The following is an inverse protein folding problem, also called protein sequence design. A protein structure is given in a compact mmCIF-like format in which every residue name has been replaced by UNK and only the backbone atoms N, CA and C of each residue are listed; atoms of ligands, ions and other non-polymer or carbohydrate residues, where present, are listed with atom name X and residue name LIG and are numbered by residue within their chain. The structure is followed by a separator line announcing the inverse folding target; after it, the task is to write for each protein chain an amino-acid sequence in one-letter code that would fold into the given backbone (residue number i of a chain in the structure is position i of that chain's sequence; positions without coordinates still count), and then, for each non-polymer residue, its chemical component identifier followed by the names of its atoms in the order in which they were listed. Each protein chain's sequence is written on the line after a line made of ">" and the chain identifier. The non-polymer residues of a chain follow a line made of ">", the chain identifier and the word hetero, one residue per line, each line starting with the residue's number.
data_IF_645041716045
#
_entry.id   IF_645041716045
#
_cell.length_a   1.000
_cell.length_b   1.000
_cell.length_c   1.000
_cell.angle_alpha   90.00
_cell.angle_beta   90.00
_cell.angle_gamma   90.00
#
_symmetry.space_group_name_H-M   'P 1'
#
loop_
_entity.id
_entity.type
_entity.pdbx_description
1 polymer ?
#
# COMPACT_ATOMS: atom_id res chain seq x y z
N UNK A 1 13.13 6.11 28.83
CA UNK A 1 13.78 5.43 29.72
C UNK A 1 13.92 4.19 28.93
N UNK A 2 13.01 3.34 28.58
CA UNK A 2 13.15 2.26 27.74
C UNK A 2 13.55 2.32 26.43
N UNK A 3 13.75 3.88 25.43
CA UNK A 3 13.88 4.11 24.56
C UNK A 3 15.54 4.25 24.80
N UNK A 4 16.36 4.68 25.62
CA UNK A 4 17.59 4.80 25.99
C UNK A 4 18.28 2.99 25.91
N UNK A 5 17.10 2.06 26.16
CA UNK A 5 17.98 0.97 27.22
C UNK A 5 17.89 0.13 25.36
N UNK A 6 16.97 0.53 24.82
CA UNK A 6 16.71 0.00 23.06
C UNK A 6 18.20 0.14 22.51
N UNK A 7 18.64 1.45 22.40
CA UNK A 7 19.85 1.90 21.73
C UNK A 7 21.38 1.71 22.53
N UNK A 8 21.14 1.55 23.72
CA UNK A 8 22.62 1.20 24.50
C UNK A 8 22.54 -0.73 23.77
N UNK A 9 21.38 -1.43 24.08
CA UNK A 9 21.54 -2.67 23.92
C UNK A 9 21.93 -2.84 22.03
N UNK A 10 21.54 -1.85 21.25
CA UNK A 10 21.64 -2.07 20.01
C UNK A 10 23.31 -1.74 19.60
N UNK A 11 23.95 -0.53 20.16
CA UNK A 11 24.97 -0.24 20.55
C UNK A 11 26.32 -1.68 21.49
N UNK A 12 25.43 -2.15 22.02
CA UNK A 12 26.57 -3.25 22.49
C UNK A 12 26.29 -4.63 21.58
N UNK A 13 25.38 -4.95 20.84
CA UNK A 13 25.10 -6.07 20.10
C UNK A 13 26.11 -5.71 18.74
N UNK A 14 26.21 -4.12 18.58
CA UNK A 14 27.73 -3.76 17.59
C UNK A 14 28.53 -4.24 18.54
N UNK A 15 29.12 -3.67 19.22
CA UNK A 15 30.38 -4.05 20.19
C UNK A 15 30.95 -5.56 19.89
N UNK A 16 29.29 -6.34 20.80
CA UNK A 16 30.00 -7.58 20.79
C UNK A 16 30.35 -8.59 19.82
N UNK A 17 30.21 -7.86 18.58
CA UNK A 17 30.86 -8.71 17.17
C UNK A 17 29.74 -9.65 16.87
N UNK A 18 28.38 -9.59 17.09
CA UNK A 18 27.62 -10.47 16.75
C UNK A 18 27.55 -10.94 15.25
N UNK A 19 27.88 -9.09 15.01
CA UNK A 19 27.77 -8.99 13.20
C UNK A 19 29.24 -8.47 12.51
N UNK A 20 29.54 -10.20 12.47
CA UNK A 20 30.84 -9.69 12.19
C UNK A 20 30.31 -10.34 10.51
N UNK A 21 30.81 -9.00 9.54
CA UNK A 21 30.85 -9.26 8.13
C UNK A 21 31.68 -9.81 7.70
N UNK A 22 32.42 -11.40 8.08
CA UNK A 22 33.76 -11.88 7.26
C UNK A 22 33.11 -12.93 6.21
N UNK A 23 33.82 -13.77 5.02
CA UNK A 23 33.65 -13.97 4.35
C UNK A 23 32.95 -15.19 4.48
N UNK A 24 32.68 -15.78 6.24
CA UNK A 24 31.58 -17.23 6.27
C UNK A 24 30.74 -16.71 7.00
N UNK A 25 30.02 -15.27 6.56
CA UNK A 25 29.11 -14.89 6.92
C UNK A 25 28.06 -15.14 5.33
N UNK A 26 28.98 -15.06 4.44
CA UNK A 26 28.12 -15.03 2.99
C UNK A 26 27.87 -16.43 3.08
N UNK A 27 27.30 -17.42 3.87
CA UNK A 27 27.01 -19.17 3.70
C UNK A 27 25.58 -18.86 3.22
N UNK A 28 25.02 -19.24 2.09
CA UNK A 28 23.68 -19.76 2.09
C UNK A 28 22.90 -20.68 2.37
N UNK A 29 22.99 -20.47 3.63
CA UNK A 29 22.08 -21.60 4.64
C UNK A 29 20.71 -22.00 3.76
N UNK A 30 20.40 -23.32 3.23
CA UNK A 30 19.38 -23.59 2.63
C UNK A 30 17.96 -23.36 3.53
N UNK A 31 17.81 -23.71 4.90
CA UNK A 31 17.03 -23.46 5.74
C UNK A 31 16.39 -22.18 6.07
N UNK A 32 17.04 -21.51 6.01
CA UNK A 32 16.69 -19.99 6.21
C UNK A 32 16.18 -19.17 4.96
N UNK A 33 16.71 -19.42 3.97
CA UNK A 33 16.57 -19.34 2.16
C UNK A 33 15.39 -19.84 2.03
N UNK A 34 15.19 -21.01 2.08
CA UNK A 34 13.68 -21.71 2.38
C UNK A 34 12.43 -20.65 2.52
N UNK A 35 12.54 -20.52 4.17
CA UNK A 35 11.65 -19.66 5.11
C UNK A 35 11.39 -18.67 3.92
N UNK A 36 12.50 -17.93 3.76
CA UNK A 36 12.54 -16.52 3.19
C UNK A 36 12.04 -16.30 1.67
N UNK A 37 12.32 -17.45 1.34
CA UNK A 37 11.03 -17.73 0.03
C UNK A 37 10.12 -17.69 -0.09
N UNK A 38 9.59 -18.60 0.67
CA UNK A 38 8.40 -19.10 1.36
C UNK A 38 7.55 -17.88 1.40
N UNK A 39 7.72 -16.90 2.01
CA UNK A 39 7.35 -15.71 2.85
C UNK A 39 7.38 -14.42 1.48
N UNK A 40 8.40 -14.44 1.37
CA UNK A 40 8.82 -13.47 0.09
C UNK A 40 7.84 -13.64 -1.39
N UNK A 41 7.79 -15.06 -1.86
CA UNK A 41 7.50 -15.14 -3.07
C UNK A 41 6.11 -14.84 -3.58
N UNK A 42 5.43 -15.06 -2.52
CA UNK A 42 3.78 -14.53 -2.88
C UNK A 42 3.29 -13.13 -2.74
N UNK A 43 4.42 -11.89 -2.10
CA UNK A 43 4.23 -11.01 -1.95
C UNK A 43 4.78 -10.39 -3.37
N UNK A 44 6.01 -10.91 -4.09
CA UNK A 44 6.64 -10.92 -5.75
C UNK A 44 5.59 -10.88 -6.20
N UNK A 45 4.88 -11.97 -6.31
CA UNK A 45 4.13 -12.20 -7.32
C UNK A 45 2.71 -11.36 -7.26
N UNK A 46 2.33 -11.06 -5.77
CA UNK A 46 0.93 -9.93 -5.91
C UNK A 46 1.66 -8.65 -6.42
N UNK A 47 2.41 -8.09 -6.15
CA UNK A 47 3.15 -6.83 -6.65
C UNK A 47 3.35 -6.97 -8.10
N UNK A 48 3.64 -7.89 -8.71
CA UNK A 48 3.79 -8.13 -10.36
C UNK A 48 2.36 -7.93 -10.64
N UNK A 49 1.55 -8.90 -10.12
CA UNK A 49 0.21 -8.98 -10.81
C UNK A 49 -0.37 -7.54 -10.56
N UNK A 50 -0.18 -6.71 -9.27
CA UNK A 50 -0.94 -5.59 -9.05
C UNK A 50 -0.61 -4.62 -9.86
N UNK A 51 0.76 -4.68 -9.98
CA UNK A 51 1.33 -3.43 -11.09
C UNK A 51 0.90 -3.70 -12.23
N UNK A 52 0.52 -5.24 -13.22
CA UNK A 52 0.17 -5.26 -14.59
C UNK A 52 -1.28 -4.83 -14.73
N UNK A 53 -2.14 -5.12 -13.39
CA UNK A 53 -3.25 -4.30 -13.74
C UNK A 53 -3.48 -3.08 -13.48
N UNK A 54 -2.86 -1.99 -12.96
CA UNK A 54 -2.47 -0.68 -13.00
C UNK A 54 -2.28 -0.87 -14.53
N UNK A 55 -1.09 -1.15 -14.93
CA UNK A 55 -0.74 -0.52 -16.60
C UNK A 55 -1.91 -1.26 -17.68
N UNK A 56 -2.73 -2.48 -17.83
CA UNK A 56 -4.09 -2.79 -18.20
C UNK A 56 -4.58 -1.44 -18.26
N UNK A 57 -5.04 -1.06 -16.94
CA UNK A 57 -6.26 0.01 -16.60
C UNK A 57 -5.72 1.60 -17.18
N UNK A 58 -4.25 1.80 -17.16
CA UNK A 58 -3.39 3.11 -17.58
C UNK A 58 -3.56 2.79 -18.97
N UNK A 59 -3.80 1.74 -19.89
CA UNK A 59 -3.52 1.90 -21.25
C UNK A 59 -5.58 1.78 -21.87
N UNK A 60 -6.23 1.24 -20.87
CA UNK A 60 -7.93 1.88 -21.21
C UNK A 60 -7.87 3.09 -20.87
N UNK A 61 -7.50 3.92 -20.06
CA UNK A 61 -7.67 5.32 -19.61
C UNK A 61 -6.66 5.97 -21.19
N UNK A 62 -6.31 5.76 -21.75
CA UNK A 62 -5.59 6.29 -22.91
C UNK A 62 -6.41 6.33 -24.00
N UNK A 63 -7.52 5.27 -23.84
CA UNK A 63 -8.19 5.25 -25.15
C UNK A 63 -9.64 6.52 -25.09
N UNK A 64 -9.74 6.55 -23.99
CA UNK A 64 -10.05 7.94 -23.78
C UNK A 64 -10.02 9.17 -24.40
N UNK A 65 -8.75 9.21 -24.71
CA UNK A 65 -7.90 10.13 -25.20
C UNK A 65 -6.72 11.24 -23.97
N UNK A 66 -6.34 11.94 -24.81
CA UNK A 66 -5.17 12.98 -23.79
C UNK A 66 -5.46 13.48 -22.59
N UNK A 67 -6.32 14.08 -22.46
CA UNK A 67 -6.88 15.11 -21.31
C UNK A 67 -7.31 13.93 -20.20
N UNK A 68 -7.90 12.88 -19.77
CA UNK A 68 -8.48 11.48 -19.60
C UNK A 68 -7.22 11.29 -18.75
N UNK A 69 -6.04 10.93 -19.90
CA UNK A 69 -4.92 10.35 -19.32
C UNK A 69 -4.11 11.10 -18.70
N UNK A 70 -4.48 12.32 -18.43
CA UNK A 70 -3.43 13.39 -17.89
C UNK A 70 -3.74 13.44 -17.06
N UNK A 71 -5.02 13.98 -16.72
CA UNK A 71 -6.11 13.87 -15.51
C UNK A 71 -5.72 12.66 -14.42
N UNK A 72 -5.94 11.47 -15.18
CA UNK A 72 -5.68 9.97 -14.25
C UNK A 72 -4.09 10.24 -13.54
N UNK A 73 -3.27 10.66 -14.68
CA UNK A 73 -1.88 10.96 -14.02
C UNK A 73 -1.70 11.74 -13.49
N UNK A 74 -2.04 13.12 -13.08
CA UNK A 74 -2.60 13.92 -11.88
C UNK A 74 -2.81 13.27 -10.56
N UNK A 75 -4.50 12.37 -10.76
CA UNK A 75 -4.83 12.04 -9.55
C UNK A 75 -3.84 10.33 -8.94
N UNK A 76 -3.47 10.20 -9.75
CA UNK A 76 -2.37 8.72 -9.28
C UNK A 76 -1.06 9.18 -8.66
N UNK A 77 -0.62 10.89 -8.84
CA UNK A 77 0.20 11.59 -7.93
C UNK A 77 -0.20 11.72 -6.60
N UNK A 78 -1.23 12.32 -6.58
CA UNK A 78 -2.02 12.10 -5.19
C UNK A 78 -2.36 11.38 -4.58
N UNK A 79 -3.05 10.46 -5.07
CA UNK A 79 -3.08 8.99 -4.39
C UNK A 79 -1.69 8.23 -3.68
N UNK A 80 -1.03 8.39 -4.52
CA UNK A 80 0.81 8.05 -4.29
C UNK A 80 1.51 8.68 -2.92
N UNK A 81 0.77 9.87 -2.89
CA UNK A 81 1.18 10.05 -1.29
C UNK A 81 -0.18 10.11 -0.12
N UNK A 82 -1.22 9.71 -0.12
CA UNK A 82 -2.32 8.99 0.27
C UNK A 82 -1.54 7.40 0.83
N UNK A 83 -1.23 6.90 -0.48
CA UNK A 83 -0.60 5.61 0.07
C UNK A 83 0.43 5.03 0.66
N UNK A 84 1.82 5.95 0.82
CA UNK A 84 2.86 6.28 1.05
C UNK A 84 2.91 6.24 2.83
N UNK A 85 1.48 6.68 3.50
CA UNK A 85 0.84 6.90 4.77
C UNK A 85 0.68 4.99 5.10
N UNK A 86 0.02 4.68 4.28
CA UNK A 86 -0.33 3.62 4.64
C UNK A 86 0.36 2.35 4.33
N UNK A 87 1.61 2.61 3.64
CA UNK A 87 2.56 1.61 3.43
C UNK A 87 3.59 1.79 5.30
N UNK A 88 3.79 2.60 5.50
CA UNK A 88 4.66 3.24 6.73
C UNK A 88 3.96 2.44 7.89
N UNK A 89 2.89 2.73 7.73
CA UNK A 89 2.22 2.04 8.64
C UNK A 89 1.73 0.04 8.61
N UNK A 90 1.69 -0.12 7.51
CA UNK A 90 1.87 -1.29 6.84
C UNK A 90 3.20 -2.04 7.91
N UNK A 91 4.46 -1.49 7.52
CA UNK A 91 5.65 -2.05 7.94
C UNK A 91 6.00 -1.42 9.11
N UNK A 92 5.14 -0.64 9.69
CA UNK A 92 5.17 -0.79 11.23
C UNK A 92 4.42 -2.14 11.45
N UNK A 93 3.33 -2.04 11.31
CA UNK A 93 2.19 -3.52 11.68
C UNK A 93 3.07 -4.48 11.77
N UNK A 94 3.96 -4.81 10.66
CA UNK A 94 4.49 -6.54 10.06
C UNK A 94 5.75 -6.52 11.48
N UNK A 95 6.32 -5.41 11.79
CA UNK A 95 7.04 -5.46 12.81
C UNK A 95 6.65 -5.93 13.90
N UNK A 96 5.66 -4.57 14.72
CA UNK A 96 4.99 -5.12 15.77
C UNK A 96 4.32 -5.86 15.89
N UNK A 97 3.68 -7.02 14.65
CA UNK A 97 2.86 -8.15 14.87
C UNK A 97 3.74 -9.51 14.92
N UNK A 98 5.08 -9.49 13.93
CA UNK A 98 6.53 -10.71 14.53
C UNK A 98 6.64 -10.43 15.69
N UNK A 99 6.87 -9.30 15.95
CA UNK A 99 7.72 -9.69 17.50
C UNK A 99 6.48 -9.84 18.67
N UNK A 100 5.28 -9.75 18.44
CA UNK A 100 4.17 -10.18 19.83
C UNK A 100 3.35 -11.27 19.46
N UNK A 101 3.37 -11.45 17.84
CA UNK A 101 2.84 -12.91 17.80
C UNK A 101 3.03 -13.99 18.43
N UNK A 102 4.48 -14.58 18.65
CA UNK A 102 5.12 -15.58 18.76
C UNK A 102 5.20 -15.76 20.59
N UNK A 103 4.89 -14.44 21.00
CA UNK A 103 4.60 -13.90 22.37
C UNK A 103 3.35 -14.54 22.81
N UNK A 104 2.19 -14.75 21.97
CA UNK A 104 0.80 -14.79 22.43
C UNK A 104 0.10 -13.19 23.07
N UNK A 105 1.11 -12.60 22.37
CA UNK A 105 0.26 -10.75 23.21
C UNK A 105 -0.87 -10.21 22.26
N UNK A 106 -1.51 -11.03 21.58
CA UNK A 106 -2.75 -10.51 21.28
C UNK A 106 -3.19 -9.31 21.19
N UNK A 107 -3.68 -9.06 22.77
CA UNK A 107 -3.96 -7.53 22.96
C UNK A 107 -3.30 -6.40 22.99
N UNK A 108 -1.56 -6.83 22.62
CA UNK A 108 -0.89 -6.12 22.42
C UNK A 108 -0.77 -5.73 20.71
N UNK A 109 -1.10 -6.46 19.89
CA UNK A 109 -1.09 -6.49 18.53
C UNK A 109 -2.45 -5.78 18.22
N UNK A 110 -3.80 -6.02 18.83
CA UNK A 110 -5.13 -5.40 18.56
C UNK A 110 -5.02 -3.93 19.00
N UNK A 111 -4.67 -3.26 20.33
CA UNK A 111 -4.05 -2.36 20.19
C UNK A 111 -3.25 -1.06 19.15
N UNK A 112 -2.44 -1.73 19.07
CA UNK A 112 -1.44 -1.37 17.99
C UNK A 112 -2.43 -1.28 16.61
N UNK A 113 -2.84 -2.48 16.36
CA UNK A 113 -3.97 -2.35 15.37
C UNK A 113 -4.67 -0.98 15.14
N UNK A 114 -5.35 -0.92 16.14
CA UNK A 114 -6.65 0.00 16.72
C UNK A 114 -5.76 1.49 16.26
N UNK A 115 -5.32 1.86 17.02
CA UNK A 115 -4.10 2.67 17.17
C UNK A 115 -3.48 3.34 15.98
N UNK A 116 -2.95 2.39 14.84
CA UNK A 116 -2.68 2.19 13.24
C UNK A 116 -3.50 2.69 13.08
N UNK A 117 -4.70 2.12 12.94
CA UNK A 117 -5.73 2.31 11.48
C UNK A 117 -6.37 3.66 11.98
N UNK A 118 -6.31 4.02 13.64
CA UNK A 118 -6.92 5.68 13.71
C UNK A 118 -5.79 6.61 13.43
N UNK A 119 -4.87 6.43 13.19
CA UNK A 119 -4.08 6.94 12.32
C UNK A 119 -4.07 7.54 10.97
N UNK A 120 -3.97 5.97 10.18
CA UNK A 120 -3.95 6.26 8.95
C UNK A 120 -5.26 6.91 8.32
N UNK A 121 -6.37 6.60 9.35
CA UNK A 121 -7.63 6.86 8.45
C UNK A 121 -7.76 8.47 9.26
N UNK A 122 -6.89 9.20 9.62
CA UNK A 122 -6.99 10.59 10.29
C UNK A 122 -5.98 10.97 9.40
N UNK A 123 -5.20 10.29 8.85
CA UNK A 123 -4.38 11.48 7.30
C UNK A 123 -5.35 10.93 6.36
N UNK A 124 -5.66 10.20 5.91
CA UNK A 124 -6.58 9.34 5.20
C UNK A 124 -7.69 11.08 4.82
N UNK A 125 -8.45 11.02 6.12
CA UNK A 125 -9.29 11.70 5.73
C UNK A 125 -9.39 12.85 5.75
N UNK A 126 -8.03 13.71 6.66
CA UNK A 126 -7.72 15.24 6.02
C UNK A 126 -7.25 15.36 4.66
N UNK A 127 -6.59 14.35 3.59
CA UNK A 127 -6.23 14.47 2.51
C UNK A 127 -7.48 13.92 1.49
N UNK A 128 -8.54 13.57 2.14
CA UNK A 128 -9.83 12.84 1.51
C UNK A 128 -10.69 14.12 1.37
N UNK A 129 -10.56 14.74 2.33
CA UNK A 129 -11.45 15.90 2.81
C UNK A 129 -11.40 17.32 2.08
N UNK A 130 -9.88 17.60 1.72
CA UNK A 130 -8.90 18.61 1.27
C UNK A 130 -9.48 18.52 -0.24
N UNK A 131 -9.56 17.50 -1.14
CA UNK A 131 -9.86 16.31 -2.12
C UNK A 131 -11.22 16.88 -2.40
N UNK A 132 -11.78 16.87 -1.51
CA UNK A 132 -13.69 16.85 -1.74
C UNK A 132 -14.03 18.56 -1.77
N UNK A 133 -13.35 19.27 -0.96
CA UNK A 133 -13.23 20.73 -0.61
C UNK A 133 -12.55 21.96 -1.85
N UNK A 134 -11.52 21.47 -2.75
CA UNK A 134 -10.97 21.93 -2.79
C UNK A 134 -9.91 21.42 -4.07
N UNK A 135 -10.62 20.36 -4.91
CA UNK A 135 -9.84 19.58 -6.14
C UNK A 135 -9.39 20.19 -7.12
N UNK A 136 -9.92 21.52 -7.11
CA UNK A 136 -9.40 22.31 -8.26
C UNK A 136 -7.69 22.85 -8.29
N UNK A 137 -7.89 23.47 -6.84
CA UNK A 137 -6.59 23.86 -5.99
C UNK A 137 -5.56 22.33 -6.10
N UNK A 138 -5.95 21.25 -5.46
CA UNK A 138 -4.82 20.10 -5.53
C UNK A 138 -4.32 19.97 -6.70
N UNK A 139 -5.70 20.06 -8.25
CA UNK A 139 -5.02 19.53 -9.30
C UNK A 139 -4.00 20.30 -10.18
N UNK A 140 -4.37 21.83 -9.77
CA UNK A 140 -3.47 22.70 -10.24
C UNK A 140 -2.01 22.71 -9.60
N UNK A 141 -1.86 22.10 -8.78
CA UNK A 141 -0.45 21.75 -8.18
C UNK A 141 0.16 20.46 -8.95
N UNK A 142 -0.53 20.15 -9.79
CA UNK A 142 0.26 18.93 -11.12
C UNK A 142 -0.02 19.18 -12.28
N UNK A 143 -0.52 20.29 -12.95
CA UNK A 143 -1.49 20.86 -13.91
C UNK A 143 -1.54 22.13 -14.32
N UNK A 144 -1.25 22.71 -15.20
CA UNK A 144 -2.05 24.01 -15.24
C UNK A 144 -3.18 23.96 -16.72
N UNK A 145 -3.59 22.73 -17.21
CA UNK A 145 -4.65 22.48 -18.31
C UNK A 145 -5.83 22.74 -17.60
N UNK A 146 -6.64 23.50 -17.83
CA UNK A 146 -8.08 23.84 -17.82
C UNK A 146 -9.07 22.25 -17.71
N UNK A 147 -8.64 22.17 -19.07
CA UNK A 147 -9.19 20.82 -19.62
C UNK A 147 -8.88 19.84 -19.00
N UNK A 148 -7.62 19.55 -18.49
CA UNK A 148 -7.36 17.92 -17.74
C UNK A 148 -7.68 18.29 -16.56
N UNK A 149 -7.86 19.86 -15.81
CA UNK A 149 -8.32 19.95 -14.03
C UNK A 149 -10.03 19.60 -14.48
N UNK A 150 -10.86 19.91 -15.24
CA UNK A 150 -12.45 19.58 -15.28
C UNK A 150 -12.35 18.20 -15.28
N UNK A 151 -11.54 17.49 -16.43
CA UNK A 151 -11.74 15.81 -16.37
C UNK A 151 -11.52 15.53 -15.29
N UNK A 152 -10.24 15.93 -14.74
CA UNK A 152 -9.75 14.75 -13.20
C UNK A 152 -10.44 15.68 -11.79
N UNK A 153 -11.61 16.57 -11.65
CA UNK A 153 -12.58 16.65 -10.70
C UNK A 153 -13.53 15.77 -10.18
N UNK A 154 -13.76 15.22 -11.39
CA UNK A 154 -14.92 14.22 -10.90
C UNK A 154 -14.12 12.96 -10.95
N UNK A 155 -12.94 12.40 -11.22
CA UNK A 155 -12.39 11.44 -11.04
C UNK A 155 -12.03 11.49 -9.90
N UNK A 156 -11.12 12.17 -9.08
CA UNK A 156 -10.67 12.63 -8.29
C UNK A 156 -11.35 12.79 -6.56
N UNK A 157 -12.81 12.74 -7.05
CA UNK A 157 -13.83 13.05 -5.95
C UNK A 157 -13.91 11.70 -5.63
N UNK A 158 -14.29 10.84 -7.00
CA UNK A 158 -14.66 9.28 -6.60
C UNK A 158 -13.54 8.44 -5.96
N UNK A 159 -12.34 8.84 -6.04
CA UNK A 159 -10.79 7.91 -6.12
C UNK A 159 -10.85 8.32 -4.65
N UNK A 160 -11.41 9.97 -4.19
CA UNK A 160 -11.07 10.20 -2.41
C UNK A 160 -11.25 9.71 -1.54
N UNK A 161 -12.25 8.63 -1.91
CA UNK A 161 -13.54 8.19 -1.05
C UNK A 161 -12.65 6.83 -0.63
N UNK A 162 -11.95 5.81 -1.83
CA UNK A 162 -11.12 5.05 -1.73
C UNK A 162 -9.89 4.87 -0.79
N UNK A 163 -9.17 6.09 -0.54
CA UNK A 163 -8.16 6.34 -0.03
C UNK A 163 -8.20 5.79 1.72
N UNK A 164 -9.08 6.45 2.05
CA UNK A 164 -9.44 5.70 3.53
C UNK A 164 -9.86 3.92 3.81
N UNK A 165 -10.91 3.45 2.76
CA UNK A 165 -10.32 1.96 3.40
C UNK A 165 -9.38 1.45 2.42
N UNK A 166 -8.37 1.96 1.44
CA UNK A 166 -7.13 1.71 1.35
C UNK A 166 -5.84 1.60 2.69
N UNK A 167 -5.87 2.72 3.27
CA UNK A 167 -5.27 3.00 4.08
C UNK A 167 -5.40 1.71 5.38
N UNK A 168 -6.50 1.73 5.65
CA UNK A 168 -7.45 0.69 6.70
C UNK A 168 -6.53 -0.83 6.47
N UNK A 169 -7.03 -0.91 5.31
CA UNK A 169 -6.13 -2.39 4.57
C UNK A 169 -5.14 -2.69 4.32
N UNK A 170 -3.78 -1.71 4.20
CA UNK A 170 -2.65 -1.44 4.81
C UNK A 170 -2.36 -2.29 6.07
N UNK A 171 -3.02 -1.50 7.38
CA UNK A 171 -2.73 -2.04 8.74
C UNK A 171 -3.13 -3.57 8.79
N UNK A 172 -4.15 -3.86 7.86
CA UNK A 172 -4.66 -5.30 8.17
C UNK A 172 -3.36 -6.02 7.51
N UNK A 173 -3.39 -5.96 6.32
CA UNK A 173 -2.27 -6.67 5.35
C UNK A 173 -1.22 -6.51 6.51
N UNK A 174 -0.45 -5.57 6.64
CA UNK A 174 0.74 -5.46 7.47
C UNK A 174 0.38 -6.68 9.09
N UNK A 175 -0.08 -6.52 9.06
CA UNK A 175 -0.77 -7.57 10.81
C UNK A 175 -1.08 -9.12 10.19
N UNK A 176 -1.63 -9.30 9.24
CA UNK A 176 -1.85 -10.26 8.58
C UNK A 176 -0.09 -11.02 8.37
N UNK A 177 0.50 -10.43 7.30
CA UNK A 177 2.11 -10.89 6.92
C UNK A 177 2.62 -10.75 8.47
N UNK A 178 2.59 -9.89 8.94
CA UNK A 178 3.67 -10.17 10.42
C UNK A 178 3.64 -11.29 11.21
N UNK A 179 1.82 -11.81 11.37
CA UNK A 179 1.45 -13.19 11.10
C UNK A 179 2.06 -14.42 10.78
N UNK A 180 3.05 -14.02 9.39
CA UNK A 180 3.36 -15.44 9.11
C UNK A 180 2.05 -15.36 7.48
N UNK A 181 0.49 -14.90 7.80
CA UNK A 181 -0.18 -15.14 7.07
C UNK A 181 -0.50 -14.48 5.53
N UNK A 182 0.72 -14.34 4.75
CA UNK A 182 1.25 -14.03 3.55
C UNK A 182 0.66 -13.84 2.45
N UNK A 183 -0.68 -15.37 2.53
CA UNK A 183 -1.42 -15.45 1.27
C UNK A 183 -2.50 -15.49 1.05
N UNK A 184 -3.21 -14.40 2.68
CA UNK A 184 -4.54 -14.04 2.79
C UNK A 184 -4.17 -12.29 2.08
N UNK A 185 -3.27 -11.75 2.27
CA UNK A 185 -3.22 -10.68 1.25
C UNK A 185 -3.03 -10.89 -0.10
N UNK A 186 -2.05 -11.81 -0.14
CA UNK A 186 -2.08 -12.36 -1.54
C UNK A 186 -3.57 -12.36 -2.67
N UNK A 187 -4.21 -13.75 -1.79
CA UNK A 187 -5.62 -13.65 -2.54
C UNK A 187 -6.74 -12.40 -2.65
N UNK A 188 -6.29 -11.79 -1.57
CA UNK A 188 -7.52 -10.62 -1.45
C UNK A 188 -6.94 -9.50 -2.47
N UNK A 189 -5.83 -9.43 -2.89
CA UNK A 189 -5.09 -8.47 -4.15
C UNK A 189 -5.17 -9.09 -5.51
N UNK A 190 -5.08 -10.35 -5.20
CA UNK A 190 -5.54 -11.00 -6.65
C UNK A 190 -7.10 -10.86 -7.19
N UNK A 191 -7.59 -11.57 -6.40
CA UNK A 191 -9.36 -11.04 -6.65
C UNK A 191 -9.61 -9.53 -6.98
N UNK A 192 -9.52 -8.99 -5.90
CA UNK A 192 -9.49 -7.24 -6.27
C UNK A 192 -9.04 -7.28 -7.76
N UNK A 193 -7.67 -7.27 -8.09
CA UNK A 193 -7.29 -6.81 -9.36
C UNK A 193 -7.61 -7.24 -10.48
N UNK A 194 -8.16 -8.83 -10.48
CA UNK A 194 -8.38 -9.32 -11.78
C UNK A 194 -10.00 -8.83 -11.93
N UNK A 195 -10.23 -9.75 -10.42
CA UNK A 195 -11.92 -10.40 -10.76
C UNK A 195 -12.96 -9.22 -10.72
N UNK A 196 -12.28 -8.20 -9.76
CA UNK A 196 -13.23 -7.08 -9.44
C UNK A 196 -12.95 -5.88 -10.66
N UNK A 197 -11.73 -5.58 -10.85
CA UNK A 197 -11.35 -4.77 -11.76
C UNK A 197 -11.70 -4.99 -13.56
N UNK A 198 -11.47 -6.18 -13.72
CA UNK A 198 -11.13 -6.68 -15.02
C UNK A 198 -13.14 -6.95 -15.87
N UNK A 199 -13.65 -7.57 -14.80
CA UNK A 199 -14.54 -7.95 -14.69
C UNK A 199 -16.09 -6.37 -15.02
N UNK A 200 -15.63 -5.39 -14.10
CA UNK A 200 -15.71 -3.74 -13.98
C UNK A 200 -15.57 -3.33 -15.33
N UNK A 201 -14.30 -3.47 -15.70
CA UNK A 201 -13.66 -2.84 -17.06
C UNK A 201 -14.26 -3.70 -18.13
N UNK A 202 -14.30 -5.11 -18.67
CA UNK A 202 -15.03 -5.81 -19.47
C UNK A 202 -16.63 -5.59 -19.81
N UNK A 203 -17.41 -5.05 -18.54
CA UNK A 203 -18.59 -4.55 -18.58
C UNK A 203 -18.93 -3.44 -18.97
N UNK A 204 -18.17 -2.12 -18.60
CA UNK A 204 -18.32 -1.16 -19.15
C UNK A 204 -17.84 -0.80 -20.86
N UNK A 205 -16.55 -1.60 -20.95
CA UNK A 205 -16.73 -1.86 -22.53
C UNK A 205 -17.48 -1.89 -23.02
N UNK A 206 -18.36 -3.79 -22.78
CA UNK A 206 -19.21 -4.15 -23.63
C UNK A 206 -20.54 -3.59 -23.64
N UNK A 207 -20.97 -2.50 -22.86
CA UNK A 207 -21.86 -1.52 -22.78
C UNK A 207 -21.79 -0.34 -23.98
N UNK A 208 -22.06 -0.38 -25.12
CA UNK A 208 -21.76 0.78 -26.04
C UNK A 208 -22.68 1.64 -25.42
N UNK A 209 -22.19 2.75 -25.03
CA UNK A 209 -22.82 4.33 -25.03
C UNK A 209 -23.84 4.66 -26.02
N UNK A 210 -25.10 3.54 -25.90
CA UNK A 210 -25.74 4.59 -26.88
C UNK A 210 -26.14 6.04 -26.99
N UNK A 211 -25.91 7.19 -27.85
CA UNK A 211 -26.26 8.17 -28.36
C UNK A 211 -27.30 8.50 -27.36
#
# INVERSE_FOLDING_TARGET
>A
RRQRQMCIRDRNVCRLGYYRFGRDGFSLEQEPLGALMRLCAPQVVQMVLTNSSFMLIGGLINYFGVNASAAAGAVTKIWNFTVLAGQAMMAAMITMTAQNYPRKAYERILKALGAGCMLVTAVAAVITLLCELSPEWILSLFTDEQAVIESGIRYLRFFAIGFIVENIMFCMFGTLTGAGHTMVPFCCAVISAYLVRYLLSLIHISEPTRP
#
